data_IF_881543648994
#
_entry.id   IF_881543648994
#
_cell.length_a   1.000
_cell.length_b   1.000
_cell.length_c   1.000
_cell.angle_alpha   90.00
_cell.angle_beta   90.00
_cell.angle_gamma   90.00
#
_symmetry.space_group_name_H-M   'P 1'
#
loop_
_entity.id
_entity.type
_entity.pdbx_description
1 polymer ?
#
# COMPACT_ATOMS: atom_id res chain seq x y z
N UNK A 1 -32.47 -6.02 -22.75
CA UNK A 1 -33.53 -5.62 -22.94
C UNK A 1 -34.54 -4.85 -21.98
N UNK A 2 -34.65 -4.18 -22.68
CA UNK A 2 -35.02 -2.39 -21.61
C UNK A 2 -36.45 -2.88 -21.03
N UNK A 3 -36.50 -2.85 -19.79
CA UNK A 3 -37.52 -3.38 -19.24
C UNK A 3 -38.91 -2.23 -19.12
N UNK A 4 -39.83 -2.28 -20.30
CA UNK A 4 -40.65 -1.37 -21.09
C UNK A 4 -41.83 -1.44 -20.28
N UNK A 5 -41.93 -0.78 -18.59
CA UNK A 5 -42.90 -0.53 -18.03
C UNK A 5 -42.68 -0.35 -16.56
N UNK A 6 -42.18 0.97 -16.59
CA UNK A 6 -42.08 1.61 -15.16
C UNK A 6 -43.04 2.26 -14.84
N UNK A 7 -44.78 1.78 -14.84
CA UNK A 7 -45.40 2.23 -14.18
C UNK A 7 -45.49 2.85 -12.45
N UNK A 8 -45.68 4.02 -12.92
CA UNK A 8 -45.85 5.22 -11.46
C UNK A 8 -45.52 4.34 -10.31
N UNK A 9 -44.34 4.01 -9.17
CA UNK A 9 -44.24 3.65 -8.51
C UNK A 9 -44.84 4.39 -7.18
N UNK A 10 -45.64 3.54 -6.94
CA UNK A 10 -46.19 4.28 -5.40
C UNK A 10 -45.31 4.43 -4.31
N UNK A 11 -44.59 5.17 -3.78
CA UNK A 11 -43.79 5.13 -2.99
C UNK A 11 -44.00 4.95 -1.58
N UNK A 12 -44.38 4.05 -1.14
CA UNK A 12 -44.25 3.96 0.49
C UNK A 12 -43.60 2.61 0.51
N UNK A 13 -43.17 2.53 1.78
CA UNK A 13 -41.76 2.23 2.42
C UNK A 13 -41.62 0.22 2.65
N UNK A 14 -43.36 0.16 2.31
CA UNK A 14 -42.94 -1.74 2.11
C UNK A 14 -43.42 -2.09 0.48
N UNK A 15 -43.74 -1.53 -0.36
CA UNK A 15 -43.38 -1.65 -1.98
C UNK A 15 -42.50 -1.43 -2.37
N UNK A 16 -42.05 -0.78 -2.02
CA UNK A 16 -40.17 -0.23 -2.01
C UNK A 16 -39.31 -1.37 -1.59
N UNK A 17 -39.78 -2.07 -0.66
CA UNK A 17 -38.74 -3.21 0.04
C UNK A 17 -39.40 -4.34 -0.53
N UNK A 18 -40.76 -4.79 -1.27
CA UNK A 18 -40.92 -6.48 -1.90
C UNK A 18 -39.67 -6.33 -3.42
N UNK A 19 -39.53 -4.98 -3.73
CA UNK A 19 -38.69 -4.81 -5.07
C UNK A 19 -37.37 -4.47 -4.88
N UNK A 20 -36.97 -4.31 -3.65
CA UNK A 20 -36.10 -3.76 -3.68
C UNK A 20 -34.94 -5.14 -3.24
N UNK A 21 -33.51 -5.53 -3.99
CA UNK A 21 -32.60 -5.72 -3.87
C UNK A 21 -31.88 -5.03 -2.39
N UNK A 22 -32.26 -6.33 -1.49
CA UNK A 22 -31.85 -5.98 -0.10
C UNK A 22 -30.10 -6.41 -0.18
N UNK A 23 -29.55 -7.40 -0.79
CA UNK A 23 -29.01 -7.97 -1.14
C UNK A 23 -28.23 -8.25 -2.40
N UNK A 24 -26.71 -7.54 -2.83
CA UNK A 24 -26.56 -7.82 -3.88
C UNK A 24 -26.39 -8.99 -5.32
N UNK A 25 -27.32 -9.46 -6.37
CA UNK A 25 -27.43 -10.82 -6.86
C UNK A 25 -25.74 -10.94 -6.66
N UNK A 26 -26.34 -12.80 -7.30
CA UNK A 26 -24.51 -13.33 -7.36
C UNK A 26 -23.83 -12.80 -7.90
N UNK A 27 -24.24 -12.81 -9.22
CA UNK A 27 -23.28 -12.41 -10.65
C UNK A 27 -22.42 -10.75 -9.97
N UNK A 28 -23.64 -9.89 -9.26
CA UNK A 28 -22.48 -8.72 -9.00
C UNK A 28 -21.51 -8.75 -8.18
N UNK A 29 -21.79 -10.13 -7.22
CA UNK A 29 -21.20 -10.10 -5.90
C UNK A 29 -19.77 -10.84 -6.30
N UNK A 30 -19.89 -11.70 -7.10
CA UNK A 30 -18.88 -12.34 -8.40
C UNK A 30 -17.95 -11.66 -8.68
N UNK A 31 -18.61 -10.40 -9.70
CA UNK A 31 -17.91 -9.12 -10.49
C UNK A 31 -17.22 -8.62 -9.31
N UNK A 32 -17.38 -8.37 -8.49
CA UNK A 32 -17.39 -7.31 -7.37
C UNK A 32 -16.21 -8.56 -7.04
N UNK A 33 -15.97 -9.72 -6.43
CA UNK A 33 -15.15 -10.26 -5.82
C UNK A 33 -13.97 -10.37 -6.44
N UNK A 34 -14.09 -10.16 -8.50
CA UNK A 34 -12.83 -10.25 -9.17
C UNK A 34 -12.55 -9.05 -9.52
N UNK A 35 -13.16 -7.77 -8.79
CA UNK A 35 -12.81 -6.32 -8.82
C UNK A 35 -12.34 -6.04 -7.26
N UNK A 36 -12.58 -6.68 -6.36
CA UNK A 36 -11.88 -6.58 -4.64
C UNK A 36 -10.94 -6.83 -4.68
N UNK A 37 -10.48 -5.88 -3.91
CA UNK A 37 -8.71 -5.99 -3.37
C UNK A 37 -8.58 -7.22 -1.90
N UNK A 38 -9.89 -6.80 -1.34
CA UNK A 38 -9.90 -7.33 0.00
C UNK A 38 -9.47 -9.34 -0.34
N UNK A 39 -10.05 -9.72 -1.20
CA UNK A 39 -10.03 -11.23 -1.08
C UNK A 39 -8.59 -11.50 -1.09
N UNK A 40 -7.84 -10.64 -1.81
CA UNK A 40 -6.55 -11.31 -2.42
C UNK A 40 -5.54 -10.84 -1.58
N UNK A 41 -5.85 -9.78 -0.07
CA UNK A 41 -5.27 -9.29 0.76
C UNK A 41 -5.39 -10.44 1.41
N UNK A 42 -6.56 -10.53 2.44
CA UNK A 42 -7.04 -12.01 2.96
C UNK A 42 -6.13 -13.45 2.63
N UNK A 43 -6.02 -13.87 1.59
CA UNK A 43 -5.14 -14.57 1.18
C UNK A 43 -4.13 -14.69 1.28
N UNK A 44 -3.56 -13.70 0.91
CA UNK A 44 -1.83 -12.99 1.38
C UNK A 44 -1.54 -12.36 2.35
N UNK A 45 -2.11 -13.21 3.40
CA UNK A 45 -1.94 -12.31 4.67
C UNK A 45 -1.10 -12.87 5.20
N UNK A 46 -1.05 -14.57 5.77
CA UNK A 46 -0.32 -15.19 6.54
C UNK A 46 0.85 -15.07 5.61
N UNK A 47 1.20 -14.99 4.60
CA UNK A 47 2.93 -15.08 3.85
C UNK A 47 3.29 -13.94 4.11
N UNK A 48 2.90 -12.87 4.12
CA UNK A 48 3.17 -11.56 4.42
C UNK A 48 3.54 -11.46 5.68
N UNK A 49 3.13 -11.64 6.74
CA UNK A 49 3.53 -11.96 8.50
C UNK A 49 4.44 -12.26 8.66
N UNK A 50 4.34 -13.97 7.78
CA UNK A 50 5.52 -14.55 7.61
C UNK A 50 7.23 -13.90 7.23
N UNK A 51 7.15 -13.37 5.70
CA UNK A 51 8.46 -12.51 5.43
C UNK A 51 8.40 -11.77 6.56
N UNK A 52 7.87 -10.68 7.39
CA UNK A 52 7.86 -9.57 8.88
C UNK A 52 8.75 -9.89 9.82
N UNK A 53 8.16 -11.87 10.30
CA UNK A 53 8.81 -12.34 11.46
C UNK A 53 10.30 -13.12 10.78
N UNK A 54 10.31 -13.71 9.88
CA UNK A 54 11.84 -13.99 9.50
C UNK A 54 12.39 -12.74 9.40
N UNK A 55 12.23 -11.61 9.47
CA UNK A 55 13.47 -10.21 9.34
C UNK A 55 14.50 -9.95 10.63
N UNK A 56 15.27 -10.98 10.95
CA UNK A 56 16.43 -10.90 11.87
C UNK A 56 17.52 -10.25 11.72
N UNK A 57 18.15 -10.31 10.72
CA UNK A 57 19.85 -9.94 10.83
C UNK A 57 19.93 -8.64 10.52
N UNK A 58 19.40 -7.97 9.44
CA UNK A 58 19.19 -6.71 8.98
C UNK A 58 17.99 -5.95 8.81
N UNK A 59 17.77 -4.82 8.93
CA UNK A 59 16.70 -3.85 8.23
C UNK A 59 16.33 -4.02 6.62
N UNK A 60 17.64 -4.25 5.74
CA UNK A 60 16.98 -4.79 4.37
C UNK A 60 17.00 -6.38 4.09
N UNK A 61 17.15 -6.88 4.99
CA UNK A 61 16.65 -8.61 4.67
C UNK A 61 15.24 -9.08 4.12
N UNK A 62 14.54 -7.99 4.61
CA UNK A 62 12.99 -8.02 4.24
C UNK A 62 12.94 -7.89 2.13
N UNK A 63 14.08 -7.48 1.29
CA UNK A 63 14.03 -7.30 0.31
C UNK A 63 14.21 -8.91 -0.01
N UNK A 64 15.34 -9.42 0.22
CA UNK A 64 15.55 -10.78 0.17
C UNK A 64 14.57 -12.06 0.28
N UNK A 65 13.71 -11.12 1.56
CA UNK A 65 12.60 -12.80 1.77
C UNK A 65 11.53 -12.39 0.52
N UNK A 66 11.22 -11.54 0.18
CA UNK A 66 10.08 -10.89 -0.77
C UNK A 66 10.60 -11.33 -2.11
N UNK A 67 11.55 -11.26 -2.59
CA UNK A 67 12.14 -12.21 -3.72
C UNK A 67 12.44 -13.42 -3.47
N UNK A 68 12.42 -14.15 -2.12
CA UNK A 68 13.13 -15.70 -2.18
C UNK A 68 11.46 -16.04 -2.29
N UNK A 69 10.51 -15.78 -1.40
CA UNK A 69 9.45 -15.74 -1.39
C UNK A 69 8.67 -15.97 -3.00
N UNK A 70 8.86 -15.11 -3.36
CA UNK A 70 8.31 -14.82 -4.69
C UNK A 70 7.14 -13.93 -4.51
N UNK A 71 7.09 -12.77 -3.58
CA UNK A 71 6.10 -12.62 -2.95
C UNK A 71 5.91 -11.34 -4.04
N UNK A 72 4.86 -10.73 -4.57
CA UNK A 72 4.39 -9.88 -5.34
C UNK A 72 4.57 -8.44 -4.55
N UNK A 73 5.71 -7.90 -4.95
CA UNK A 73 6.08 -6.02 -4.42
C UNK A 73 4.94 -5.54 -4.29
N UNK A 74 4.43 -5.05 -4.81
CA UNK A 74 3.20 -4.05 -4.86
C UNK A 74 2.03 -4.62 -4.00
N UNK A 75 2.09 -6.14 -3.60
CA UNK A 75 1.01 -6.76 -2.73
C UNK A 75 1.64 -6.54 -1.60
N UNK A 76 3.18 -6.54 -1.45
CA UNK A 76 3.49 -6.32 0.08
C UNK A 76 3.65 -5.26 0.39
N UNK A 77 3.77 -4.26 -0.38
CA UNK A 77 3.39 -2.65 -0.22
C UNK A 77 2.17 -2.47 0.28
N UNK A 78 1.02 -3.08 -0.69
CA UNK A 78 -0.27 -2.87 -0.17
C UNK A 78 -0.89 -2.81 1.39
N UNK A 79 0.04 -4.38 1.88
CA UNK A 79 -0.32 -4.87 2.97
C UNK A 79 0.45 -3.82 4.31
N UNK A 80 1.73 -3.38 3.79
CA UNK A 80 2.41 -2.21 4.91
C UNK A 80 1.48 -0.55 5.10
N UNK A 81 1.17 -0.28 3.38
CA UNK A 81 -0.04 1.05 3.18
C UNK A 81 -0.73 0.57 4.35
N UNK A 82 -1.86 -0.25 4.39
CA UNK A 82 -3.20 -0.62 5.07
C UNK A 82 -2.44 -0.40 6.83
N UNK A 83 -1.30 -1.11 7.33
CA UNK A 83 -1.09 -1.50 8.34
C UNK A 83 -0.53 -0.14 9.13
N UNK A 84 0.29 0.71 7.66
CA UNK A 84 0.43 1.64 8.48
C UNK A 84 -0.58 3.05 8.45
N UNK A 85 -1.95 2.61 7.73
CA UNK A 85 -2.62 3.77 7.68
C UNK A 85 -2.05 5.06 6.43
N UNK A 86 -1.04 4.34 6.06
CA UNK A 86 -0.19 5.88 5.43
C UNK A 86 -0.03 5.21 3.69
N UNK A 87 -1.47 5.75 3.10
CA UNK A 87 -1.80 5.88 1.80
C UNK A 87 -1.02 6.87 0.82
N UNK A 88 -1.97 6.87 -0.38
CA UNK A 88 -1.57 7.82 -1.25
C UNK A 88 -1.44 9.24 -1.05
N UNK A 89 -2.30 9.59 0.00
CA UNK A 89 -2.41 11.47 0.24
C UNK A 89 -0.70 11.67 1.60
N UNK A 90 -0.89 11.09 2.28
CA UNK A 90 0.39 11.39 3.00
C UNK A 90 1.59 10.42 2.16
N UNK A 91 1.71 9.76 1.51
CA UNK A 91 2.96 9.72 0.59
C UNK A 91 3.29 10.82 -0.42
N UNK A 92 1.95 11.11 -0.98
CA UNK A 92 2.27 12.13 -1.67
C UNK A 92 2.42 13.68 -0.91
N UNK A 93 2.24 13.89 0.10
CA UNK A 93 2.76 15.05 0.87
C UNK A 93 4.12 14.76 1.11
N UNK A 94 4.27 13.77 1.68
CA UNK A 94 5.83 13.23 2.13
C UNK A 94 6.87 13.53 0.91
N UNK A 95 6.61 12.76 -0.09
CA UNK A 95 7.26 13.41 -1.53
C UNK A 95 7.46 14.34 -1.46
N UNK A 96 6.22 15.40 -1.26
CA UNK A 96 6.56 16.90 -1.71
C UNK A 96 7.32 17.52 -0.79
N UNK A 97 7.65 16.97 0.43
CA UNK A 97 8.41 17.92 1.82
C UNK A 97 9.44 16.71 1.83
N UNK A 98 10.40 16.11 0.70
CA UNK A 98 10.84 15.12 1.46
C UNK A 98 12.41 15.49 1.46
N UNK A 99 12.69 17.11 1.03
CA UNK A 99 13.97 17.26 1.28
C UNK A 99 13.91 17.77 2.86
N UNK A 100 12.88 18.63 3.37
CA UNK A 100 13.05 18.87 4.71
C UNK A 100 12.89 17.56 5.58
N UNK A 101 12.38 16.23 5.23
CA UNK A 101 12.28 15.61 6.12
C UNK A 101 13.67 14.56 6.20
N UNK A 102 14.08 14.50 5.10
CA UNK A 102 15.56 13.68 5.21
C UNK A 102 16.65 14.17 5.41
N UNK A 103 17.38 14.29 5.14
CA UNK A 103 18.98 15.05 4.74
C UNK A 103 19.75 14.68 3.87
N UNK A 104 20.48 15.40 2.67
CA UNK A 104 21.38 14.53 2.33
C UNK A 104 22.20 14.66 2.58
N UNK A 105 23.06 13.26 2.05
CA UNK A 105 24.45 13.03 2.46
C UNK A 105 25.11 13.60 0.98
N UNK A 106 25.88 14.39 1.33
CA UNK A 106 26.43 15.63 0.56
C UNK A 106 27.62 14.86 -0.46
N UNK A 107 28.39 13.67 0.39
CA UNK A 107 29.22 12.57 -0.58
C UNK A 107 28.59 12.46 -1.69
N UNK A 108 27.74 11.62 -1.28
CA UNK A 108 26.31 10.29 -2.30
C UNK A 108 25.92 11.49 -3.07
N UNK A 109 25.26 12.79 -2.92
CA UNK A 109 24.31 13.37 -3.10
C UNK A 109 23.08 12.85 -3.60
N UNK A 110 22.47 11.87 -2.28
CA UNK A 110 21.56 11.07 -2.09
C UNK A 110 20.71 11.63 -0.86
N UNK A 111 19.42 11.17 -0.98
CA UNK A 111 19.20 11.52 0.27
C UNK A 111 19.04 10.21 1.19
N UNK A 112 19.30 10.64 2.46
CA UNK A 112 19.72 9.32 3.74
C UNK A 112 18.38 9.61 4.77
N UNK A 113 17.93 8.13 5.18
CA UNK A 113 17.26 7.89 6.29
C UNK A 113 17.60 7.31 7.46
N UNK A 114 18.38 8.19 8.54
CA UNK A 114 18.65 7.55 9.92
C UNK A 114 17.52 7.20 11.09
N UNK A 115 17.73 5.90 11.24
CA UNK A 115 16.51 5.36 12.12
C UNK A 115 17.30 3.89 13.11
N UNK A 116 16.71 4.14 14.26
CA UNK A 116 17.00 3.03 14.99
C UNK A 116 16.47 1.51 15.04
N UNK A 117 17.00 0.37 14.58
CA UNK A 117 16.07 -0.76 15.20
C UNK A 117 17.12 -1.90 15.95
N UNK A 118 16.13 -2.29 16.52
CA UNK A 118 16.41 -3.62 17.54
C UNK A 118 17.92 -2.86 18.51
N UNK A 119 17.63 -1.43 18.82
CA UNK A 119 18.75 -0.75 20.05
C UNK A 119 19.99 -0.71 18.95
N UNK A 120 19.89 -0.39 17.36
CA UNK A 120 21.14 -0.30 16.99
C UNK A 120 20.60 0.83 15.71
N UNK A 121 21.82 1.74 15.76
CA UNK A 121 21.28 2.26 14.78
C UNK A 121 22.16 1.86 13.13
N UNK A 122 21.39 2.05 12.00
CA UNK A 122 20.86 2.31 10.71
C UNK A 122 21.05 3.63 9.78
N UNK A 123 21.81 3.60 8.73
CA UNK A 123 21.46 4.68 7.73
C UNK A 123 21.10 3.90 6.31
N UNK A 124 19.60 4.23 5.67
CA UNK A 124 19.58 4.12 4.91
C UNK A 124 19.39 5.00 3.63
N UNK A 125 20.05 4.65 2.47
CA UNK A 125 20.31 5.32 0.96
C UNK A 125 19.23 5.03 0.36
N UNK A 126 18.09 6.52 0.10
CA UNK A 126 16.84 6.38 -1.03
C UNK A 126 17.77 6.34 -2.13
N UNK A 127 17.34 5.42 -3.35
CA UNK A 127 16.92 4.88 -4.70
C UNK A 127 16.88 5.90 -5.65
N UNK A 128 15.72 6.09 -5.12
CA UNK A 128 14.87 6.97 -6.35
C UNK A 128 13.90 7.93 -5.31
N UNK A 129 13.47 8.30 -4.52
CA UNK A 129 13.23 9.37 -3.60
C UNK A 129 14.11 10.80 -3.77
N UNK A 130 13.59 11.51 -3.68
CA UNK A 130 12.17 11.90 -4.47
C UNK A 130 12.20 11.71 -6.11
N UNK A 131 10.70 11.55 -6.14
CA UNK A 131 10.45 11.47 -7.33
C UNK A 131 9.28 12.56 -7.97
N UNK A 132 8.71 12.72 -9.19
CA UNK A 132 7.73 13.92 -9.78
C UNK A 132 6.40 13.94 -9.02
N UNK A 133 5.99 12.47 -8.93
CA UNK A 133 4.55 12.09 -8.82
C UNK A 133 4.98 10.40 -7.91
N UNK A 134 3.91 10.56 -6.84
CA UNK A 134 4.23 9.22 -5.96
C UNK A 134 2.76 9.48 -5.61
N UNK A 135 1.77 7.98 -6.27
CA UNK A 135 0.72 7.86 -5.88
C UNK A 135 0.48 6.35 -5.52
N UNK A 136 -0.92 5.90 -5.78
CA UNK A 136 -1.09 4.52 -5.54
C UNK A 136 -1.19 3.75 -6.91
N UNK A 137 -1.05 4.54 -8.39
CA UNK A 137 -0.94 3.41 -9.39
C UNK A 137 0.97 3.49 -9.97
N UNK A 138 1.46 4.75 -9.27
CA UNK A 138 2.80 4.86 -9.38
C UNK A 138 3.48 3.51 -8.84
N UNK A 139 2.82 3.31 -7.54
CA UNK A 139 3.14 2.26 -6.52
C UNK A 139 2.87 0.76 -7.19
N UNK A 140 1.68 0.99 -8.52
CA UNK A 140 1.33 -0.68 -8.34
C UNK A 140 0.09 -0.99 -7.58
N UNK A 141 0.26 -0.14 -6.33
CA UNK A 141 -1.34 -0.60 -5.44
C UNK A 141 -2.56 0.03 -5.35
N UNK A 142 -3.07 -0.16 -6.53
CA UNK A 142 -4.31 0.47 -6.73
C UNK A 142 -5.44 -0.49 -7.10
N UNK A 143 -6.60 -0.91 -7.39
CA UNK A 143 -7.28 -2.02 -7.46
C UNK A 143 -6.69 -3.06 -8.63
N UNK A 144 -6.62 -2.21 -9.90
CA UNK A 144 -6.40 -3.01 -11.03
C UNK A 144 -5.21 -3.58 -11.49
N UNK A 145 -3.74 -2.89 -10.41
CA UNK A 145 -2.84 -2.46 -10.92
C UNK A 145 -2.48 -4.16 -9.68
N UNK A 146 -2.81 -3.58 -9.05
CA UNK A 146 -2.37 -4.76 -7.83
C UNK A 146 -2.36 -6.07 -7.90
N UNK A 147 -3.43 -6.80 -8.69
CA UNK A 147 -3.77 -7.79 -9.49
C UNK A 147 -2.18 -8.40 -9.97
N UNK A 148 -1.50 -7.97 -10.74
CA UNK A 148 -0.90 -7.68 -11.74
C UNK A 148 0.36 -8.28 -10.71
N UNK A 149 1.53 -9.36 -10.74
CA UNK A 149 2.26 -9.26 -10.13
C UNK A 149 3.52 -8.40 -10.65
N UNK A 150 4.41 -7.97 -9.64
CA UNK A 150 5.62 -6.92 -10.00
C UNK A 150 6.79 -7.20 -9.21
N UNK A 151 8.18 -7.18 -9.77
CA UNK A 151 9.45 -7.27 -9.01
C UNK A 151 9.40 -5.78 -7.77
N UNK A 152 10.44 -6.22 -7.37
CA UNK A 152 10.97 -5.51 -6.19
C UNK A 152 11.91 -3.85 -7.21
N UNK A 153 11.01 -3.03 -7.34
CA UNK A 153 11.86 -1.92 -7.95
C UNK A 153 12.61 -1.05 -6.75
N UNK A 154 13.29 0.17 -7.23
CA UNK A 154 14.13 0.79 -5.95
C UNK A 154 12.90 1.87 -5.42
N UNK A 155 12.27 1.85 -6.34
CA UNK A 155 10.83 3.04 -5.53
C UNK A 155 9.92 2.21 -4.73
N UNK A 156 9.27 0.97 -5.13
CA UNK A 156 8.80 0.32 -3.70
C UNK A 156 10.29 -0.23 -2.61
N UNK A 157 11.55 -0.30 -2.88
CA UNK A 157 12.08 -0.60 -1.32
C UNK A 157 12.33 0.95 -0.59
N UNK A 158 12.89 2.20 -1.11
CA UNK A 158 12.19 3.26 -0.79
C UNK A 158 11.16 3.42 -0.27
N UNK A 159 9.87 3.30 -0.31
CA UNK A 159 8.80 3.96 0.24
C UNK A 159 8.71 2.14 1.14
N UNK A 160 8.76 0.94 1.49
CA UNK A 160 9.01 -0.21 2.13
C UNK A 160 9.87 0.29 3.70
N UNK A 161 11.25 0.71 3.21
CA UNK A 161 11.80 1.68 4.17
C UNK A 161 11.24 2.16 5.11
N UNK A 162 10.61 3.38 4.44
CA UNK A 162 9.74 4.52 5.48
C UNK A 162 8.45 3.91 6.00
N UNK A 163 7.39 3.14 5.64
CA UNK A 163 6.88 2.15 5.56
C UNK A 163 7.33 1.60 7.52
N UNK A 164 8.15 0.85 7.27
CA UNK A 164 8.94 0.03 8.03
C UNK A 164 9.35 0.76 9.69
N UNK A 165 10.33 1.59 9.30
CA UNK A 165 11.27 2.48 10.33
C UNK A 165 11.18 4.05 10.37
N UNK A 166 10.17 4.62 9.62
CA UNK A 166 10.09 6.03 9.31
C UNK A 166 8.94 6.94 10.44
N UNK A 167 8.75 6.40 11.61
CA UNK A 167 8.60 6.35 12.53
C UNK A 167 9.75 6.94 13.63
N UNK A 168 10.51 5.52 13.44
CA UNK A 168 12.07 5.68 14.38
C UNK A 168 12.96 6.68 14.33
N UNK A 169 12.50 6.98 12.78
CA UNK A 169 13.74 8.45 12.92
C UNK A 169 13.40 9.79 13.40
N UNK A 170 14.87 10.36 13.78
CA UNK A 170 14.75 12.02 13.89
C UNK A 170 13.84 12.66 13.19
N UNK A 171 12.89 13.11 13.00
CA UNK A 171 12.23 14.37 12.43
C UNK A 171 10.66 13.30 11.79
N UNK A 172 10.35 12.37 12.80
CA UNK A 172 9.22 11.40 12.28
C UNK A 172 7.88 12.91 12.61
N UNK A 173 7.73 13.62 13.42
CA UNK A 173 6.77 14.29 13.47
C UNK A 173 6.42 15.33 12.23
N UNK A 174 7.60 15.49 11.21
CA UNK A 174 7.04 16.61 10.24
C UNK A 174 6.67 16.12 9.00
N UNK A 175 6.97 14.71 9.14
CA UNK A 175 6.72 13.66 8.12
C UNK A 175 5.00 12.52 8.57
N UNK A 176 4.51 13.10 9.59
CA UNK A 176 3.29 12.44 10.04
C UNK A 176 4.01 11.12 10.15
N UNK A 177 4.80 10.44 10.30
CA UNK A 177 5.22 9.08 10.28
C UNK A 177 4.88 8.56 11.96
#
# INVERSE_FOLDING_TARGET
MANKNLKKYKRNINELRDVAAIWWPEELRAESATASIIPILLKTQDQFISILTLCDQTPEQVFDLISAAKFSANLFLKHLVILADYGGEPLSRLNKNFQNVFPLNHPDNRFIMEFSWREKDYSYNFKQLPVKTLNNRKLGIDGTTLIKEQSLDDLKKDIIMILLYGSTTEGSEQAGL
#
